data_IF_464441453045
#
_entry.id   IF_464441453045
#
_cell.length_a   1.000
_cell.length_b   1.000
_cell.length_c   1.000
_cell.angle_alpha   90.00
_cell.angle_beta   90.00
_cell.angle_gamma   90.00
#
_symmetry.space_group_name_H-M   'P 1'
#
loop_
_entity.id
_entity.type
_entity.pdbx_description
1 polymer ?
#
# COMPACT_ATOMS: atom_id res chain seq x y z
N UNK A 1 -4.23 -20.91 -3.12
CA UNK A 1 -2.96 -20.53 -2.39
C UNK A 1 -2.74 -19.11 -2.20
N UNK A 2 -2.83 -18.15 -1.39
CA UNK A 2 -2.20 -16.67 -1.32
C UNK A 2 -0.22 -16.47 -1.45
N UNK A 3 -0.37 -16.42 -2.55
CA UNK A 3 1.16 -15.65 -3.04
C UNK A 3 1.25 -14.45 -2.48
N UNK A 4 2.32 -14.75 -1.48
CA UNK A 4 3.22 -13.49 -1.19
C UNK A 4 3.44 -12.62 -2.19
N UNK A 5 3.46 -11.51 -2.00
CA UNK A 5 3.65 -10.63 -3.01
C UNK A 5 5.59 -10.74 -2.54
N UNK A 6 6.34 -10.42 -3.89
CA UNK A 6 7.95 -9.97 -3.62
C UNK A 6 8.68 -9.61 -2.26
N UNK A 7 7.57 -8.37 -2.10
CA UNK A 7 7.95 -7.45 -0.81
C UNK A 7 7.34 -8.24 0.54
N UNK A 8 6.77 -8.54 0.69
CA UNK A 8 6.32 -9.90 1.74
C UNK A 8 7.44 -10.94 2.01
N UNK A 9 7.38 -11.69 0.90
CA UNK A 9 8.77 -12.61 0.99
C UNK A 9 10.00 -12.07 1.62
N UNK A 10 10.10 -10.56 1.12
CA UNK A 10 11.56 -10.29 1.82
C UNK A 10 11.50 -9.62 3.06
N UNK A 11 10.13 -8.86 3.19
CA UNK A 11 10.04 -8.73 4.88
C UNK A 11 10.18 -9.90 6.08
N UNK A 12 9.70 -10.76 5.12
CA UNK A 12 9.49 -12.27 6.58
C UNK A 12 10.84 -13.29 6.27
N UNK A 13 11.45 -12.33 5.20
CA UNK A 13 13.24 -12.98 5.56
C UNK A 13 14.16 -12.22 6.54
N UNK A 14 13.77 -10.73 6.19
CA UNK A 14 14.28 -9.71 6.96
C UNK A 14 14.17 -9.96 8.20
N UNK A 15 13.02 -10.17 8.82
CA UNK A 15 12.53 -10.33 10.09
C UNK A 15 12.71 -11.84 10.93
N UNK A 16 13.42 -12.49 10.43
CA UNK A 16 13.63 -13.91 10.59
C UNK A 16 15.09 -13.93 11.19
N UNK A 17 16.06 -12.86 10.35
CA UNK A 17 17.81 -12.36 10.67
C UNK A 17 18.16 -11.70 11.02
N UNK A 18 17.20 -10.26 11.63
CA UNK A 18 17.32 -8.84 11.67
C UNK A 18 16.91 -8.75 12.56
N UNK A 19 17.46 -8.09 13.61
CA UNK A 19 16.72 -7.16 14.65
C UNK A 19 15.74 -5.87 14.23
N UNK A 20 15.31 -5.48 15.05
CA UNK A 20 13.59 -4.65 14.65
C UNK A 20 14.50 -3.64 13.95
N UNK A 21 15.13 -3.20 14.70
CA UNK A 21 15.88 -1.47 14.40
C UNK A 21 16.21 -1.93 13.13
N UNK A 22 17.12 -3.12 12.63
CA UNK A 22 17.59 -2.86 11.39
C UNK A 22 16.87 -2.09 10.03
N UNK A 23 18.41 -0.86 9.51
CA UNK A 23 17.74 -0.26 8.39
C UNK A 23 17.30 -1.07 7.01
N UNK A 24 17.45 -1.98 6.74
CA UNK A 24 16.96 -2.93 5.64
C UNK A 24 15.85 -3.56 6.17
N UNK A 25 15.45 -3.86 7.42
CA UNK A 25 13.97 -4.51 7.86
C UNK A 25 12.99 -2.90 7.50
N UNK A 26 13.62 -2.00 7.88
CA UNK A 26 12.41 -0.83 8.34
C UNK A 26 12.39 0.00 6.73
N UNK A 27 13.26 -0.18 6.08
CA UNK A 27 13.32 0.38 4.95
C UNK A 27 12.44 -0.56 3.91
N UNK A 28 12.81 -1.71 4.00
CA UNK A 28 11.47 -3.13 3.67
C UNK A 28 10.05 -3.11 4.28
N UNK A 29 9.79 -3.08 5.02
CA UNK A 29 8.21 -2.37 5.94
C UNK A 29 7.95 -1.25 5.34
N UNK A 30 8.30 -0.17 5.14
CA UNK A 30 7.91 1.39 4.59
C UNK A 30 7.44 0.90 3.39
N UNK A 31 8.36 0.34 2.72
CA UNK A 31 7.89 -0.06 1.42
C UNK A 31 6.82 -1.28 1.20
N UNK A 32 6.61 -1.90 1.64
CA UNK A 32 5.75 -2.90 1.63
C UNK A 32 4.15 -2.35 2.45
N UNK A 33 4.17 -1.30 3.13
CA UNK A 33 2.97 -0.47 3.36
C UNK A 33 2.36 0.28 2.48
N UNK A 34 3.23 1.17 1.92
CA UNK A 34 3.04 1.87 0.58
C UNK A 34 2.52 0.88 -0.60
N UNK A 35 3.22 -0.16 -1.51
CA UNK A 35 2.52 -1.10 -2.00
C UNK A 35 1.56 -2.30 -1.71
N UNK A 36 0.57 -2.02 -0.22
CA UNK A 36 -0.22 -2.83 0.24
C UNK A 36 -1.49 -1.58 0.39
N UNK A 37 -1.12 0.22 0.50
CA UNK A 37 -2.25 1.14 0.01
C UNK A 37 -2.13 0.87 -1.84
N UNK A 38 -1.25 1.03 -2.01
CA UNK A 38 -1.50 0.92 -3.56
C UNK A 38 -2.47 0.28 -4.61
N UNK A 39 -2.34 -1.02 -3.80
CA UNK A 39 -3.22 -2.15 -4.13
C UNK A 39 -4.54 -2.37 -3.70
N UNK A 40 -4.48 -1.62 -2.30
CA UNK A 40 -5.94 -1.43 -2.01
C UNK A 40 -6.68 -0.15 -2.57
N UNK A 41 -6.20 0.45 -3.53
CA UNK A 41 -6.71 2.07 -4.40
C UNK A 41 -6.97 0.96 -5.42
N UNK A 42 -5.84 0.67 -6.41
CA UNK A 42 -6.23 -0.14 -7.64
C UNK A 42 -7.43 -1.14 -7.44
N UNK A 43 -7.31 -2.29 -6.62
CA UNK A 43 -8.49 -2.76 -6.03
C UNK A 43 -9.69 -2.03 -5.99
N UNK A 44 -9.70 -1.40 -5.29
CA UNK A 44 -10.96 -0.02 -5.13
C UNK A 44 -11.84 0.54 -6.48
N UNK A 45 -10.37 1.01 -7.49
CA UNK A 45 -11.24 1.51 -8.67
C UNK A 45 -11.13 0.95 -9.51
N UNK A 46 -10.36 -0.65 -9.61
CA UNK A 46 -11.11 -1.72 -10.16
C UNK A 46 -12.70 -2.26 -10.75
N UNK A 47 -12.90 -1.97 -9.12
CA UNK A 47 -14.48 -2.44 -8.72
C UNK A 47 -15.60 -1.54 -8.78
N UNK A 48 -15.01 -0.39 -9.39
CA UNK A 48 -15.79 1.36 -9.15
C UNK A 48 -16.21 1.26 -10.67
N UNK A 49 -17.84 1.42 -10.58
CA UNK A 49 -18.10 1.44 -11.85
C UNK A 49 -17.08 3.29 -12.20
N UNK A 50 -17.10 3.41 -13.30
CA UNK A 50 -16.28 4.76 -14.44
C UNK A 50 -17.00 5.81 -12.82
N UNK A 51 -15.66 6.69 -12.56
CA UNK A 51 -15.24 7.46 -11.34
C UNK A 51 -16.05 9.05 -12.43
N UNK A 52 -17.21 9.03 -12.24
CA UNK A 52 -18.31 10.44 -12.56
C UNK A 52 -17.15 11.30 -11.90
N UNK A 53 -17.53 12.94 -12.84
CA UNK A 53 -16.70 14.04 -12.30
C UNK A 53 -16.83 14.27 -11.09
N UNK A 54 -18.71 14.40 -10.96
CA UNK A 54 -18.49 14.53 -9.68
C UNK A 54 -18.09 13.80 -8.40
N UNK A 55 -17.98 12.20 -8.29
CA UNK A 55 -17.11 11.85 -7.57
C UNK A 55 -15.78 11.74 -7.53
N UNK A 56 -15.30 12.43 -8.80
CA UNK A 56 -13.47 12.54 -8.69
C UNK A 56 -13.40 14.14 -7.62
N UNK A 57 -14.74 15.18 -8.13
CA UNK A 57 -14.58 16.45 -7.26
C UNK A 57 -14.17 16.05 -5.74
N UNK A 58 -15.59 15.26 -5.57
CA UNK A 58 -15.45 14.84 -3.99
C UNK A 58 -14.47 14.37 -3.11
N UNK A 59 -13.77 13.49 -3.73
CA UNK A 59 -12.37 12.83 -3.80
C UNK A 59 -11.52 13.74 -3.77
N UNK A 60 -11.46 14.87 -4.75
CA UNK A 60 -10.14 16.12 -4.54
C UNK A 60 -10.06 16.82 -3.08
N UNK A 61 -11.70 16.67 -3.03
CA UNK A 61 -12.21 17.84 -1.44
C UNK A 61 -12.10 17.05 -0.58
N UNK A 62 -11.60 15.77 -0.23
CA UNK A 62 -11.44 15.13 1.10
C UNK A 62 -10.15 15.24 1.05
N UNK A 63 -9.38 14.96 -0.05
CA UNK A 63 -7.87 14.61 -0.05
C UNK A 63 -7.49 16.27 0.35
N UNK A 64 -7.82 17.32 -0.07
CA UNK A 64 -7.30 18.74 0.11
C UNK A 64 -7.85 18.94 1.69
N UNK A 65 -8.27 18.48 2.25
CA UNK A 65 -8.71 18.99 3.46
C UNK A 65 -7.99 18.48 4.57
N UNK A 66 -7.14 17.18 3.92
CA UNK A 66 -6.59 15.84 4.83
C UNK A 66 -5.14 16.10 5.01
N UNK A 67 -4.86 16.92 4.48
CA UNK A 67 -3.14 17.78 3.97
C UNK A 67 -2.82 19.07 4.51
#
# INVERSE_FOLDING_TARGET
MRTLSSRHASVAALKRHRAADDPELLSASVQLREEVLVRAVEKALEKSPPLTEAVRQRIVGLLAVAQ
#
